data_IF_890634050760
#
_entry.id   IF_890634050760
#
_cell.length_a   1.000
_cell.length_b   1.000
_cell.length_c   1.000
_cell.angle_alpha   90.00
_cell.angle_beta   90.00
_cell.angle_gamma   90.00
#
_symmetry.space_group_name_H-M   'P 1'
#
loop_
_entity.id
_entity.type
_entity.pdbx_description
1 polymer ?
#
# COMPACT_ATOMS: atom_id res chain seq x y z
N UNK A 1 -30.41 31.54 7.32
CA UNK A 1 -28.91 30.93 7.90
C UNK A 1 -28.43 29.75 8.33
N UNK A 2 -29.12 29.26 9.00
CA UNK A 2 -28.89 27.32 9.50
C UNK A 2 -28.76 26.39 8.01
N UNK A 3 -29.04 26.87 7.10
CA UNK A 3 -28.90 25.92 5.53
C UNK A 3 -27.52 26.03 5.29
N UNK A 4 -27.25 28.05 5.09
CA UNK A 4 -25.42 28.01 5.40
C UNK A 4 -24.63 27.78 5.63
N UNK A 5 -25.42 27.50 7.27
CA UNK A 5 -23.60 27.24 8.29
C UNK A 5 -23.89 25.85 8.38
N UNK A 6 -24.88 24.87 7.80
CA UNK A 6 -24.94 23.19 7.43
C UNK A 6 -23.61 23.07 6.33
N UNK A 7 -24.01 23.25 5.23
CA UNK A 7 -23.30 23.60 3.67
C UNK A 7 -21.97 24.06 4.19
N UNK A 8 -21.19 24.97 5.18
CA UNK A 8 -19.87 25.22 5.28
C UNK A 8 -19.18 24.19 6.34
N UNK A 9 -20.29 23.89 6.64
CA UNK A 9 -20.07 22.62 7.92
C UNK A 9 -19.58 21.41 7.30
N UNK A 10 -20.26 20.81 6.27
CA UNK A 10 -19.99 19.57 5.44
C UNK A 10 -18.81 20.01 4.72
N UNK A 11 -18.25 20.82 4.09
CA UNK A 11 -17.37 21.46 3.11
C UNK A 11 -16.05 21.20 4.35
N UNK A 12 -16.05 22.00 5.38
CA UNK A 12 -15.12 21.61 6.05
C UNK A 12 -14.69 20.36 6.82
N UNK A 13 -16.19 19.48 7.19
CA UNK A 13 -15.44 18.35 7.17
C UNK A 13 -14.83 17.21 5.94
N UNK A 14 -15.46 17.50 5.30
CA UNK A 14 -14.91 17.03 3.78
C UNK A 14 -13.48 16.90 3.68
N UNK A 15 -13.29 18.14 3.76
CA UNK A 15 -11.67 18.74 3.50
C UNK A 15 -10.54 17.90 4.50
N UNK A 16 -11.30 17.74 5.67
CA UNK A 16 -9.88 16.69 6.87
C UNK A 16 -10.12 15.50 6.40
N UNK A 17 -11.01 14.76 5.77
CA UNK A 17 -10.68 13.60 5.57
C UNK A 17 -9.83 13.10 4.36
N UNK A 18 -8.52 12.86 5.06
CA UNK A 18 -7.28 12.56 4.36
C UNK A 18 -7.79 10.64 3.87
N UNK A 19 -7.71 10.73 2.39
CA UNK A 19 -8.33 9.35 1.82
C UNK A 19 -6.91 8.39 2.41
N UNK A 20 -7.34 7.54 3.30
CA UNK A 20 -6.16 6.45 3.37
C UNK A 20 -5.65 5.50 1.91
N UNK A 21 -4.67 5.61 1.53
CA UNK A 21 -4.18 5.07 0.28
C UNK A 21 -4.31 3.47 0.96
N UNK A 22 -5.24 2.21 1.29
CA UNK A 22 -5.01 1.11 1.22
C UNK A 22 -6.08 0.44 0.61
N UNK A 23 -5.35 -0.71 0.25
CA UNK A 23 -6.70 -1.22 -0.56
C UNK A 23 -6.83 -2.43 -0.01
N UNK A 24 -8.37 -2.81 0.13
CA UNK A 24 -9.09 -3.81 1.27
C UNK A 24 -9.60 -4.65 0.36
N UNK A 25 -9.50 -5.81 0.38
CA UNK A 25 -10.19 -7.04 -0.72
C UNK A 25 -10.37 -8.23 0.28
N UNK A 26 -11.89 -9.02 -0.43
CA UNK A 26 -12.08 -10.40 0.37
C UNK A 26 -11.59 -11.21 -0.28
N UNK A 27 -11.15 -12.52 -0.40
CA UNK A 27 -10.38 -13.95 -0.31
C UNK A 27 -11.30 -14.70 0.29
N UNK A 28 -11.71 -15.50 -0.53
CA UNK A 28 -12.68 -16.71 -0.03
C UNK A 28 -11.63 -18.14 0.66
N UNK A 29 -11.75 -19.10 1.39
CA UNK A 29 -11.16 -20.30 0.95
C UNK A 29 -10.38 -20.69 -0.24
N UNK A 30 -9.24 -20.72 -0.37
CA UNK A 30 -8.45 -21.97 -1.98
C UNK A 30 -8.74 -20.91 -3.19
N UNK A 31 -9.09 -19.81 -2.89
CA UNK A 31 -8.69 -18.33 -3.87
C UNK A 31 -7.55 -17.96 -3.64
N UNK A 32 -7.37 -17.48 -4.79
CA UNK A 32 -6.02 -16.50 -4.57
C UNK A 32 -6.19 -14.97 -5.78
N UNK A 33 -5.32 -14.12 -5.03
CA UNK A 33 -5.78 -13.12 -5.38
C UNK A 33 -4.08 -12.35 -5.73
N UNK A 34 -4.03 -11.90 -6.71
CA UNK A 34 -2.73 -10.99 -7.45
C UNK A 34 -3.11 -9.12 -7.72
N UNK A 35 -2.52 -8.50 -6.94
CA UNK A 35 -2.08 -7.00 -7.51
C UNK A 35 -0.96 -7.18 -7.91
N UNK A 36 -0.90 -6.34 -9.25
CA UNK A 36 -0.05 -6.21 -9.81
C UNK A 36 0.63 -4.52 -10.12
N UNK A 37 1.31 -4.21 -10.10
CA UNK A 37 1.92 -2.74 -10.61
C UNK A 37 3.35 -2.19 -11.14
N UNK A 38 2.93 -1.32 -12.20
CA UNK A 38 3.95 -1.21 -13.05
C UNK A 38 5.41 -0.35 -12.81
N UNK A 39 6.16 -0.71 -12.20
CA UNK A 39 7.25 -0.15 -11.15
C UNK A 39 8.76 -0.26 -12.45
N UNK A 40 9.16 1.47 -12.17
CA UNK A 40 9.96 1.89 -12.71
C UNK A 40 11.78 1.41 -12.14
N UNK A 41 12.50 0.97 -12.59
CA UNK A 41 14.33 0.39 -12.45
C UNK A 41 14.51 1.44 -11.07
N UNK A 42 15.42 1.16 -10.27
CA UNK A 42 15.53 2.02 -9.23
C UNK A 42 14.32 2.24 -8.45
N UNK A 43 13.38 2.76 -8.68
CA UNK A 43 12.27 2.76 -7.46
C UNK A 43 12.35 2.18 -6.41
N UNK A 44 12.43 2.46 -5.04
CA UNK A 44 12.85 1.69 -3.67
C UNK A 44 10.83 1.57 -3.77
N UNK A 45 10.34 0.07 -3.54
CA UNK A 45 9.05 -0.40 -3.17
C UNK A 45 8.91 -0.58 -1.73
N UNK A 46 7.75 -0.76 -0.72
CA UNK A 46 7.29 -0.86 0.40
C UNK A 46 5.78 -1.24 0.38
N UNK A 47 5.62 -2.63 0.63
CA UNK A 47 4.64 -3.51 0.82
C UNK A 47 3.88 -3.61 2.46
N UNK A 48 2.64 -3.52 2.74
CA UNK A 48 2.25 -3.83 4.04
C UNK A 48 1.21 -4.57 4.06
N UNK A 49 0.92 -5.50 4.61
CA UNK A 49 -0.36 -6.34 4.47
C UNK A 49 -0.66 -6.63 5.57
N UNK A 50 -2.08 -7.22 6.39
CA UNK A 50 -2.74 -7.62 7.19
C UNK A 50 -3.59 -8.39 7.15
N UNK A 51 -4.14 -9.66 7.64
CA UNK A 51 -5.68 -9.89 7.79
C UNK A 51 -6.36 -9.14 8.83
N UNK A 52 -7.87 -8.42 8.32
CA UNK A 52 -8.27 -7.73 9.12
C UNK A 52 -8.97 -8.65 10.07
N UNK A 53 -8.94 -8.56 11.47
CA UNK A 53 -9.75 -9.46 12.52
C UNK A 53 -10.71 -9.19 12.77
N UNK A 54 -11.82 -9.82 12.90
CA UNK A 54 -13.34 -10.01 13.49
C UNK A 54 -13.19 -9.54 14.86
N UNK A 55 -12.07 -9.73 15.96
CA UNK A 55 -11.71 -9.37 17.20
C UNK A 55 -10.43 -9.16 17.68
N UNK A 56 -10.11 -8.17 17.48
CA UNK A 56 -8.70 -7.89 18.09
C UNK A 56 -7.72 -8.86 18.98
N UNK A 57 -8.30 -9.08 20.17
CA UNK A 57 -7.96 -9.67 21.26
C UNK A 57 -7.67 -11.23 21.07
N UNK A 58 -8.13 -11.97 20.17
CA UNK A 58 -8.05 -13.10 19.90
C UNK A 58 -6.91 -13.61 18.62
N UNK A 59 -6.75 -14.44 19.18
CA UNK A 59 -5.18 -14.98 17.87
C UNK A 59 -6.13 -15.56 16.63
N UNK A 60 -5.30 -15.02 15.08
CA UNK A 60 -6.86 -15.83 14.14
C UNK A 60 -6.31 -17.88 13.89
N UNK A 61 -7.12 -18.44 13.61
CA UNK A 61 -6.74 -19.43 13.58
C UNK A 61 -6.21 -20.03 12.27
N UNK A 62 -5.24 -21.26 11.89
CA UNK A 62 -4.78 -21.38 10.81
C UNK A 62 -5.06 -20.98 9.57
N UNK A 63 -6.73 -21.40 9.46
CA UNK A 63 -7.56 -21.28 8.50
C UNK A 63 -8.01 -19.64 7.91
N UNK A 64 -7.68 -18.31 8.57
CA UNK A 64 -7.35 -17.11 8.16
C UNK A 64 -5.86 -16.63 7.98
N UNK A 65 -4.87 -17.73 7.94
CA UNK A 65 -3.86 -17.14 7.95
C UNK A 65 -3.17 -17.33 6.24
N UNK A 66 -2.61 -16.30 5.77
CA UNK A 66 -2.71 -16.41 4.15
C UNK A 66 -0.94 -16.70 3.59
N UNK A 67 -1.04 -17.62 3.07
CA UNK A 67 0.34 -17.38 2.26
C UNK A 67 1.20 -16.10 1.35
N UNK A 68 1.65 -15.46 1.18
CA UNK A 68 2.00 -13.96 0.05
C UNK A 68 3.28 -14.44 -0.32
N UNK A 69 3.18 -13.80 -1.61
CA UNK A 69 4.77 -14.06 -2.25
C UNK A 69 4.20 -12.67 -3.40
N UNK A 70 5.22 -12.29 -3.97
CA UNK A 70 5.89 -10.86 -4.69
C UNK A 70 7.04 -11.04 -5.37
N UNK A 71 6.83 -10.80 -7.12
CA UNK A 71 7.70 -11.12 -7.44
C UNK A 71 7.46 -10.31 -9.12
N UNK A 72 8.30 -10.41 -9.79
CA UNK A 72 8.59 -9.45 -10.90
C UNK A 72 8.47 -10.31 -11.96
N UNK A 73 7.66 -9.89 -13.46
CA UNK A 73 7.61 -10.61 -14.26
C UNK A 73 8.85 -11.18 -15.17
N UNK A 74 10.28 -10.98 -14.76
CA UNK A 74 11.40 -11.29 -14.86
C UNK A 74 11.44 -12.96 -14.19
N UNK A 75 10.50 -13.48 -12.31
CA UNK A 75 10.37 -14.17 -12.24
C UNK A 75 11.52 -14.04 -11.16
N UNK A 76 11.98 -13.17 -10.65
CA UNK A 76 12.60 -12.73 -9.33
C UNK A 76 11.11 -12.77 -8.42
N UNK A 77 11.86 -13.42 -7.24
CA UNK A 77 11.35 -13.51 -6.13
C UNK A 77 11.93 -12.29 -5.13
N UNK A 78 10.92 -11.50 -4.08
CA UNK A 78 11.53 -10.59 -3.68
C UNK A 78 10.57 -10.24 -2.17
N UNK A 79 9.69 -11.58 -1.78
CA UNK A 79 9.15 -11.97 -0.98
C UNK A 79 8.40 -13.29 -0.65
N UNK A 80 8.60 -13.84 0.33
CA UNK A 80 7.66 -14.93 0.45
C UNK A 80 7.44 -15.17 1.99
N UNK A 81 6.53 -15.77 2.20
CA UNK A 81 5.64 -15.84 3.79
C UNK A 81 4.77 -17.06 3.65
N UNK A 82 4.46 -17.86 4.66
CA UNK A 82 3.58 -18.85 4.66
C UNK A 82 2.42 -18.97 6.23
N UNK A 83 1.34 -18.65 5.41
CA UNK A 83 0.83 -18.95 7.05
C UNK A 83 0.58 -17.60 8.22
N UNK A 84 0.46 -16.51 7.51
CA UNK A 84 0.99 -15.44 8.44
C UNK A 84 -0.10 -14.34 8.36
N UNK A 85 -0.63 -13.69 9.20
CA UNK A 85 -1.50 -12.80 9.90
C UNK A 85 -1.15 -11.09 9.03
N UNK A 86 0.27 -11.13 9.45
CA UNK A 86 0.63 -10.07 8.25
C UNK A 86 1.81 -9.95 8.45
N UNK A 87 2.22 -8.97 7.47
CA UNK A 87 3.79 -8.64 7.09
C UNK A 87 4.37 -8.02 6.44
N UNK A 88 5.66 -7.23 6.23
CA UNK A 88 5.80 -6.25 5.13
C UNK A 88 6.69 -6.58 4.32
N UNK A 89 7.35 -6.24 3.35
CA UNK A 89 8.31 -5.90 2.45
C UNK A 89 8.97 -4.89 1.98
N UNK A 90 9.74 -4.78 1.40
CA UNK A 90 11.12 -3.74 1.05
C UNK A 90 12.19 -4.11 0.06
N UNK A 91 11.78 -3.46 -1.39
CA UNK A 91 12.99 -4.09 -2.16
C UNK A 91 13.15 -2.74 -3.25
N UNK A 92 14.09 -2.40 -3.75
CA UNK A 92 14.57 -1.93 -4.81
C UNK A 92 14.48 -2.40 -6.16
N UNK A 93 13.56 -2.15 -7.16
CA UNK A 93 13.44 -2.50 -8.33
C UNK A 93 14.19 -2.56 -8.80
N UNK A 94 15.17 -3.36 -9.45
CA UNK A 94 16.54 -3.62 -10.40
C UNK A 94 16.01 -3.18 -11.61
N UNK A 95 14.63 -3.88 -12.66
CA UNK A 95 14.39 -3.91 -13.73
C UNK A 95 12.96 -3.05 -13.79
N UNK A 96 12.64 -1.99 -14.78
CA UNK A 96 11.48 -1.88 -14.85
C UNK A 96 10.24 -2.88 -15.50
N UNK A 97 9.17 -2.84 -14.99
CA UNK A 97 8.38 -3.61 -15.57
C UNK A 97 7.21 -3.84 -14.51
N UNK A 98 6.47 -5.05 -14.53
CA UNK A 98 5.14 -5.16 -13.95
C UNK A 98 5.69 -6.15 -12.95
N UNK A 99 5.60 -6.07 -11.42
CA UNK A 99 5.73 -6.42 -10.42
C UNK A 99 3.82 -6.72 -10.05
N UNK A 100 4.12 -8.15 -9.29
CA UNK A 100 2.74 -8.62 -8.62
C UNK A 100 3.19 -8.83 -6.76
N UNK A 101 2.05 -8.62 -6.54
CA UNK A 101 1.71 -9.67 -4.99
C UNK A 101 0.91 -10.48 -4.93
N UNK A 102 0.81 -11.61 -4.63
CA UNK A 102 -0.31 -12.68 -4.81
C UNK A 102 -0.47 -13.00 -3.12
N UNK A 103 -1.66 -13.00 -3.05
CA UNK A 103 -2.11 -13.74 -1.41
C UNK A 103 -2.70 -14.92 -2.07
N UNK A 104 -2.76 -15.87 -0.95
CA UNK A 104 -3.55 -16.68 -1.58
C UNK A 104 -4.04 -17.59 0.25
N UNK A 105 -5.37 -17.78 0.60
CA UNK A 105 -6.22 -18.25 1.47
C UNK A 105 -6.00 -19.88 1.33
N UNK A 106 -6.05 -20.37 2.59
CA UNK A 106 -6.44 -21.53 2.93
C UNK A 106 -7.38 -22.22 2.39
N UNK A 107 -7.17 -23.80 2.08
CA UNK A 107 -8.45 -24.30 1.47
C UNK A 107 -9.24 -24.61 3.01
N UNK A 108 -10.73 -24.41 3.09
CA UNK A 108 -11.18 -24.58 4.55
C UNK A 108 -13.08 -25.31 4.13
N UNK A 109 -13.14 -25.92 4.51
CA UNK A 109 -14.52 -26.63 4.46
C UNK A 109 -15.59 -26.46 6.10
N UNK A 110 -16.47 -25.65 6.40
CA UNK A 110 -17.46 -24.53 5.70
C UNK A 110 -15.94 -23.50 5.24
N UNK A 111 -16.94 -23.14 3.69
CA UNK A 111 -15.62 -21.79 3.46
C UNK A 111 -15.80 -20.68 4.08
N UNK A 112 -14.78 -20.32 4.12
CA UNK A 112 -14.44 -18.71 5.07
C UNK A 112 -14.15 -17.49 4.18
N UNK A 113 -14.16 -16.73 4.54
CA UNK A 113 -13.97 -15.28 3.85
C UNK A 113 -12.46 -14.72 4.70
N UNK A 114 -11.73 -14.40 3.79
CA UNK A 114 -10.30 -13.51 4.72
C UNK A 114 -10.09 -12.23 4.49
N UNK A 115 -10.19 -10.89 4.51
CA UNK A 115 -10.60 -9.79 4.29
C UNK A 115 -9.33 -9.14 4.63
N UNK A 116 -8.32 -8.79 3.79
CA UNK A 116 -7.05 -8.44 3.40
C UNK A 116 -7.03 -7.01 3.00
N UNK A 117 -5.99 -6.68 3.79
CA UNK A 117 -5.86 -4.75 3.95
C UNK A 117 -4.47 -4.99 3.25
N UNK A 118 -4.49 -3.93 2.65
CA UNK A 118 -3.09 -3.89 2.00
C UNK A 118 -2.66 -2.55 1.26
N UNK A 119 -1.17 -2.21 1.72
CA UNK A 119 -0.27 -1.37 1.33
C UNK A 119 0.39 -1.09 0.52
N UNK A 120 0.69 -0.87 -0.55
CA UNK A 120 1.34 -1.17 -1.84
C UNK A 120 2.00 0.50 -2.07
N UNK A 121 2.81 0.91 -1.72
CA UNK A 121 4.00 2.30 -1.96
C UNK A 121 5.31 2.17 -2.88
N UNK A 122 5.21 2.79 -3.69
CA UNK A 122 6.84 3.02 -4.84
C UNK A 122 7.31 4.75 -4.83
N UNK A 123 8.26 4.46 -5.11
CA UNK A 123 8.91 5.69 -5.18
C UNK A 123 9.00 7.00 -4.48
N UNK A 124 8.16 7.97 -4.48
CA UNK A 124 8.35 9.30 -3.88
C UNK A 124 7.30 8.91 -2.49
N UNK A 125 6.43 8.08 -2.83
CA UNK A 125 5.38 7.17 -1.60
C UNK A 125 5.58 6.47 -0.52
N UNK A 126 6.97 5.90 -1.03
CA UNK A 126 7.70 5.45 0.12
C UNK A 126 8.67 6.19 1.42
N UNK A 127 8.69 6.68 0.57
CA UNK A 127 9.44 8.09 1.68
C UNK A 127 8.52 8.43 3.06
N UNK A 128 9.08 8.16 4.40
CA UNK A 128 8.60 8.64 5.38
C UNK A 128 9.29 10.36 5.52
N UNK A 129 8.61 11.05 4.73
CA UNK A 129 9.54 12.26 5.49
C UNK A 129 9.26 12.41 6.62
N UNK A 130 8.53 12.31 7.83
CA UNK A 130 8.31 12.64 9.24
C UNK A 130 9.33 12.22 9.90
N UNK A 131 10.00 10.79 9.12
CA UNK A 131 11.11 10.53 9.93
C UNK A 131 12.52 10.88 9.67
N UNK A 132 12.69 11.88 8.25
CA UNK A 132 13.59 12.14 7.88
C UNK A 132 13.91 13.58 8.66
N UNK A 133 13.17 14.21 9.21
CA UNK A 133 12.70 15.57 9.93
C UNK A 133 13.90 15.15 11.53
N UNK A 134 13.67 13.91 11.50
CA UNK A 134 13.94 13.33 13.64
C UNK A 134 15.43 13.21 13.20
N UNK A 135 15.82 12.81 11.68
CA UNK A 135 17.14 12.31 11.62
C UNK A 135 18.01 13.55 10.85
N UNK A 136 17.35 14.88 10.75
CA UNK A 136 18.26 15.65 9.67
C UNK A 136 17.95 16.80 10.45
N UNK A 137 17.70 17.29 11.76
CA UNK A 137 17.44 18.43 12.86
C UNK A 137 17.12 19.55 11.24
N UNK A 138 15.72 19.39 10.54
CA UNK A 138 15.48 20.28 9.25
C UNK A 138 14.47 21.23 10.08
N UNK A 139 14.33 22.21 9.28
CA UNK A 139 12.97 23.09 9.68
C UNK A 139 12.01 22.39 9.12
N UNK A 140 11.20 22.16 9.84
CA UNK A 140 9.30 21.93 9.32
C UNK A 140 9.32 22.22 8.34
N UNK A 141 9.60 23.35 7.66
CA UNK A 141 8.55 24.42 6.51
C UNK A 141 9.72 23.76 5.38
N UNK A 142 10.41 23.66 5.95
CA UNK A 142 11.89 23.20 4.83
C UNK A 142 11.80 21.92 4.21
N UNK A 143 11.41 20.94 4.44
CA UNK A 143 11.06 19.78 4.55
C UNK A 143 9.77 19.62 3.55
N UNK A 144 8.66 20.24 4.49
CA UNK A 144 7.57 20.39 3.65
C UNK A 144 7.63 20.75 2.10
N UNK A 145 8.41 21.79 1.95
CA UNK A 145 8.55 22.18 0.33
C UNK A 145 9.47 21.14 -0.58
N UNK A 146 10.56 20.60 0.17
CA UNK A 146 10.84 19.38 0.07
C UNK A 146 10.38 18.34 -0.70
N UNK A 147 9.42 17.79 0.25
CA UNK A 147 8.62 16.85 -0.05
C UNK A 147 7.12 17.01 -0.97
N UNK A 148 7.15 18.50 -1.09
CA UNK A 148 5.88 19.00 -2.16
C UNK A 148 6.97 19.07 -3.67
N UNK A 149 8.14 19.52 -3.39
CA UNK A 149 9.05 19.15 -4.98
C UNK A 149 9.18 18.01 -5.41
N UNK A 150 9.90 17.26 -4.49
CA UNK A 150 9.75 15.56 -4.98
C UNK A 150 8.78 15.55 -5.62
N UNK A 151 7.44 15.14 -5.10
CA UNK A 151 6.13 14.74 -5.79
C UNK A 151 5.74 15.42 -6.75
N UNK A 152 6.05 16.76 -6.89
CA UNK A 152 5.72 17.14 -8.54
C UNK A 152 6.59 16.80 -9.34
N UNK A 153 7.86 16.43 -8.88
CA UNK A 153 9.05 15.84 -10.04
C UNK A 153 8.34 14.35 -10.70
N UNK A 154 7.72 13.70 -9.35
CA UNK A 154 7.44 12.48 -9.83
C UNK A 154 6.28 12.45 -10.60
N UNK A 155 5.29 13.23 -9.96
CA UNK A 155 3.93 13.21 -10.97
C UNK A 155 4.67 13.66 -13.00
N UNK A 156 5.99 15.02 -12.96
CA UNK A 156 6.05 15.63 -14.13
C UNK A 156 6.86 14.37 -14.69
N UNK A 157 7.12 13.73 -14.57
CA UNK A 157 8.37 12.66 -14.93
C UNK A 157 7.35 11.28 -15.11
N UNK A 158 5.98 11.06 -14.57
CA UNK A 158 5.14 9.57 -14.75
C UNK A 158 4.36 10.45 -15.98
N UNK A 159 3.82 11.57 -16.15
CA UNK A 159 3.46 12.30 -16.96
C UNK A 159 3.61 12.33 -18.53
N UNK A 160 5.43 12.26 -18.52
CA UNK A 160 5.88 12.24 -19.81
C UNK A 160 5.86 10.77 -20.03
N UNK A 161 6.38 10.03 -18.93
CA UNK A 161 6.33 8.52 -19.64
C UNK A 161 5.20 8.01 -19.87
N UNK A 162 3.82 8.48 -19.54
CA UNK A 162 2.32 7.78 -19.83
C UNK A 162 2.27 8.68 -21.36
N UNK A 163 2.91 9.85 -21.93
CA UNK A 163 2.33 10.67 -22.76
C UNK A 163 3.89 9.21 -24.35
N UNK A 164 4.59 8.99 -23.80
CA UNK A 164 5.67 8.20 -24.75
C UNK A 164 5.01 7.09 -24.59
N UNK A 165 3.75 6.37 -24.46
CA UNK A 165 3.60 4.85 -24.32
C UNK A 165 2.31 5.19 -25.41
#
# INVERSE_FOLDING_TARGET
MILRSVLVLVLLVGVLFRASQSLRFDLQSGQTKCIAEDIKSNSMTVGKYHVVKPNEDHPLPDSHKLTVRVTSSYGNNFHSAEKVENGQFAFTATEQGDYMACFWAPEHSPPITVTVDFDWRTGVHTKDWTNVAKKGQVDAMELELKNLHDTIQSIHEEMFYLRER
#
